data_IF_101370270370
#
_entry.id   IF_101370270370
#
_cell.length_a   1.000
_cell.length_b   1.000
_cell.length_c   1.000
_cell.angle_alpha   90.00
_cell.angle_beta   90.00
_cell.angle_gamma   90.00
#
_symmetry.space_group_name_H-M   'P 1'
#
loop_
_entity.id
_entity.type
_entity.pdbx_description
1 polymer ?
#
# COMPACT_ATOMS: atom_id res chain seq x y z
N UNK A 1 -25.91 -53.95 21.64
CA UNK A 1 -25.06 -52.84 21.92
C UNK A 1 -24.09 -53.00 21.04
N UNK A 2 -24.17 -51.70 20.18
CA UNK A 2 -23.29 -50.66 19.14
C UNK A 2 -23.34 -50.32 17.86
N UNK A 3 -22.70 -48.79 18.52
CA UNK A 3 -23.08 -47.54 17.37
C UNK A 3 -22.58 -47.63 16.51
N UNK A 4 -22.94 -47.29 15.37
CA UNK A 4 -22.82 -46.56 14.36
C UNK A 4 -22.35 -45.28 14.27
N UNK A 5 -20.89 -45.23 14.20
CA UNK A 5 -20.23 -44.00 14.00
C UNK A 5 -20.66 -43.50 12.65
N UNK A 6 -21.48 -42.52 12.17
CA UNK A 6 -21.38 -42.34 10.82
C UNK A 6 -19.94 -41.16 10.64
N UNK A 7 -19.43 -41.52 9.40
CA UNK A 7 -18.04 -40.59 9.48
C UNK A 7 -18.74 -39.30 8.38
N UNK A 8 -18.62 -38.17 9.55
CA UNK A 8 -19.55 -36.65 8.80
C UNK A 8 -17.75 -36.64 7.99
N UNK A 9 -18.01 -36.18 6.57
CA UNK A 9 -17.07 -35.59 6.03
C UNK A 9 -17.40 -34.26 5.76
N UNK A 10 -16.36 -33.64 5.87
CA UNK A 10 -15.99 -32.28 6.22
C UNK A 10 -15.89 -31.39 4.26
N UNK A 11 -17.47 -30.76 4.62
CA UNK A 11 -17.68 -29.89 3.63
C UNK A 11 -16.79 -29.12 2.91
N UNK A 12 -16.39 -28.92 1.60
CA UNK A 12 -15.35 -28.35 0.82
C UNK A 12 -15.95 -26.98 0.84
N UNK A 13 -14.41 -26.88 1.72
CA UNK A 13 -13.77 -25.12 1.82
C UNK A 13 -14.51 -24.50 1.22
N UNK A 14 -14.77 -23.23 2.83
CA UNK A 14 -15.24 -22.19 1.90
C UNK A 14 -14.00 -21.23 2.44
N UNK A 15 -13.66 -20.42 0.79
CA UNK A 15 -12.56 -19.85 1.14
C UNK A 15 -11.73 -19.45 -0.68
N UNK A 16 -11.00 -18.72 -0.96
CA UNK A 16 -10.60 -18.31 -2.19
C UNK A 16 -10.11 -19.72 -2.31
N UNK A 17 -10.48 -20.29 -3.86
CA UNK A 17 -10.09 -22.08 -4.05
C UNK A 17 -8.46 -21.64 -4.40
N UNK A 18 -7.91 -22.54 -4.54
CA UNK A 18 -6.36 -22.81 -4.78
C UNK A 18 -6.39 -22.00 -6.15
N UNK A 19 -6.73 -21.95 -7.24
CA UNK A 19 -6.94 -21.15 -8.53
C UNK A 19 -6.90 -19.92 -8.09
N UNK A 20 -7.89 -19.33 -8.17
CA UNK A 20 -8.32 -17.63 -7.17
C UNK A 20 -7.33 -17.06 -6.36
N UNK A 21 -6.46 -18.65 -5.67
CA UNK A 21 -5.51 -17.58 -4.46
C UNK A 21 -3.91 -17.85 -5.53
N UNK A 22 -3.69 -18.53 -6.28
CA UNK A 22 -2.86 -18.42 -7.15
C UNK A 22 -2.68 -17.32 -8.51
N UNK A 23 -4.08 -17.05 -8.57
CA UNK A 23 -4.48 -15.97 -9.51
C UNK A 23 -4.15 -14.36 -8.47
N UNK A 24 -4.97 -14.62 -7.26
CA UNK A 24 -4.51 -13.46 -6.28
C UNK A 24 -3.36 -12.88 -6.35
N UNK A 25 -2.07 -14.21 -5.61
CA UNK A 25 -0.87 -14.24 -5.93
C UNK A 25 -0.28 -14.05 -7.05
N UNK A 26 -0.50 -13.90 -8.15
CA UNK A 26 -0.18 -13.57 -9.40
C UNK A 26 -0.42 -12.31 -9.96
N UNK A 27 -1.41 -12.19 -9.22
CA UNK A 27 -1.81 -10.57 -10.11
C UNK A 27 -1.26 -9.42 -8.60
N UNK A 28 -1.22 -10.18 -7.66
CA UNK A 28 -0.18 -9.52 -6.80
C UNK A 28 1.20 -8.86 -6.81
N UNK A 29 1.69 -10.49 -7.40
CA UNK A 29 2.99 -10.19 -7.73
C UNK A 29 3.04 -9.43 -9.00
N UNK A 30 2.10 -9.50 -9.91
CA UNK A 30 2.18 -8.71 -10.82
C UNK A 30 1.77 -7.46 -10.55
N UNK A 31 1.10 -6.86 -9.90
CA UNK A 31 0.58 -5.81 -8.72
C UNK A 31 2.33 -4.70 -8.33
N UNK A 32 2.72 -5.75 -8.14
CA UNK A 32 4.08 -5.28 -6.74
C UNK A 32 5.30 -5.39 -8.01
N UNK A 33 5.32 -5.69 -9.22
CA UNK A 33 6.32 -5.76 -10.06
C UNK A 33 5.45 -4.29 -10.84
N UNK A 34 4.50 -4.51 -11.50
CA UNK A 34 3.94 -3.20 -12.00
C UNK A 34 4.02 -2.03 -11.09
N UNK A 35 3.65 -2.41 -9.68
CA UNK A 35 4.05 -0.82 -8.33
C UNK A 35 5.81 -0.65 -8.50
N UNK A 36 6.63 -1.53 -8.91
CA UNK A 36 7.90 -1.72 -9.22
C UNK A 36 7.94 -0.71 -10.39
N UNK A 37 7.58 -1.44 -11.80
CA UNK A 37 7.10 -0.29 -12.84
C UNK A 37 6.42 1.06 -13.07
N UNK A 38 5.52 0.59 -12.32
CA UNK A 38 5.03 2.38 -12.42
C UNK A 38 5.46 3.10 -11.61
N UNK A 39 6.30 3.57 -10.85
CA UNK A 39 7.32 4.20 -10.31
C UNK A 39 8.20 4.60 -11.69
N UNK A 40 8.09 3.88 -12.42
CA UNK A 40 8.77 4.27 -13.90
C UNK A 40 7.93 4.95 -14.78
N UNK A 41 6.69 4.89 -15.03
CA UNK A 41 5.77 5.40 -15.67
C UNK A 41 4.71 6.12 -15.07
N UNK A 42 4.76 6.59 -13.69
CA UNK A 42 3.86 7.81 -13.39
C UNK A 42 4.83 9.78 -13.50
N UNK A 43 5.73 10.00 -14.85
CA UNK A 43 5.42 11.34 -15.17
C UNK A 43 5.05 12.09 -16.01
N UNK A 44 4.50 11.02 -17.00
CA UNK A 44 3.65 11.35 -18.50
C UNK A 44 2.37 11.45 -18.58
N UNK A 45 1.44 11.13 -17.24
CA UNK A 45 0.33 11.55 -16.97
C UNK A 45 -0.53 12.61 -16.62
N UNK A 46 0.60 13.57 -16.08
CA UNK A 46 -0.19 14.20 -15.42
C UNK A 46 -0.43 15.37 -15.95
N UNK A 47 -0.25 15.83 -17.46
CA UNK A 47 -0.19 16.89 -18.26
C UNK A 47 -1.73 16.94 -19.05
N UNK A 48 -2.43 15.75 -19.30
CA UNK A 48 -3.99 15.30 -20.08
C UNK A 48 -4.77 15.92 -19.18
N UNK A 49 -5.39 16.05 -17.64
CA UNK A 49 -6.67 15.81 -17.28
C UNK A 49 -7.09 17.03 -16.54
N UNK A 50 -6.05 18.24 -16.94
CA UNK A 50 -6.79 19.34 -16.18
C UNK A 50 -7.63 20.19 -17.32
N UNK A 51 -7.95 20.14 -18.68
CA UNK A 51 -8.26 21.03 -19.86
C UNK A 51 -10.18 20.67 -19.72
N UNK A 52 -10.81 19.35 -19.44
CA UNK A 52 -12.04 18.93 -19.64
C UNK A 52 -13.15 18.93 -18.70
N UNK A 53 -12.26 19.59 -17.01
CA UNK A 53 -13.61 19.25 -16.31
C UNK A 53 -13.58 20.60 -15.57
N UNK A 54 -13.53 21.60 -16.71
CA UNK A 54 -14.28 23.16 -16.79
C UNK A 54 -15.48 23.78 -17.79
N UNK A 55 -16.37 22.48 -18.25
CA UNK A 55 -17.05 22.50 -19.34
C UNK A 55 -18.57 22.22 -18.84
N UNK A 56 -18.89 21.48 -17.91
CA UNK A 56 -20.10 20.98 -17.36
C UNK A 56 -20.24 21.86 -16.09
N UNK A 57 -20.58 22.94 -15.40
CA UNK A 57 -21.06 23.68 -14.47
C UNK A 57 -22.66 24.49 -15.18
N UNK A 58 -23.34 24.30 -15.72
CA UNK A 58 -24.40 25.20 -16.16
C UNK A 58 -25.82 24.73 -16.36
N UNK A 59 -27.07 24.89 -15.46
CA UNK A 59 -28.51 24.79 -15.34
C UNK A 59 -28.22 23.56 -14.54
N UNK A 60 -29.53 23.57 -13.65
CA UNK A 60 -31.03 24.42 -13.08
C UNK A 60 -31.21 23.88 -11.91
N UNK A 61 -31.95 25.36 -11.29
CA UNK A 61 -32.68 25.16 -9.70
C UNK A 61 -33.81 24.21 -9.43
N UNK A 62 -34.05 24.14 -8.52
CA UNK A 62 -34.80 23.39 -7.48
C UNK A 62 -36.38 23.65 -7.95
N UNK A 63 -37.10 23.04 -7.41
CA UNK A 63 -37.88 22.98 -5.97
C UNK A 63 -38.86 21.41 -6.04
N UNK A 64 -38.89 20.81 -3.97
CA UNK A 64 -40.03 20.82 -3.30
C UNK A 64 -40.87 19.48 -3.71
N UNK A 65 -40.92 18.50 -2.35
CA UNK A 65 -41.65 18.12 -2.17
C UNK A 65 -41.77 16.18 -1.07
N UNK A 66 -42.23 16.50 -0.24
CA UNK A 66 -42.89 15.68 0.72
C UNK A 66 -44.12 15.21 0.82
N UNK A 67 -44.75 14.27 1.60
CA UNK A 67 -44.25 13.03 2.18
C UNK A 67 -44.89 12.07 1.88
N UNK A 68 -45.36 11.06 3.06
CA UNK A 68 -44.35 10.15 3.05
C UNK A 68 -45.92 8.40 3.48
N UNK A 69 -44.70 7.40 3.96
CA UNK A 69 -45.64 5.89 4.27
C UNK A 69 -44.83 5.40 4.62
N UNK A 70 -44.99 4.91 5.73
CA UNK A 70 -44.06 3.28 5.90
C UNK A 70 -44.31 1.74 5.68
N UNK A 71 -42.97 1.31 5.83
CA UNK A 71 -43.38 -0.33 5.95
C UNK A 71 -42.05 -0.74 6.43
N UNK A 72 -42.33 -1.00 7.58
CA UNK A 72 -42.11 -2.92 8.41
C UNK A 72 -41.12 -3.83 7.36
N UNK A 73 -39.79 -3.83 7.31
CA UNK A 73 -39.13 -4.52 6.85
C UNK A 73 -38.17 -5.62 8.24
N UNK A 74 -38.57 -6.78 8.10
CA UNK A 74 -38.33 -7.88 9.13
C UNK A 74 -36.46 -7.94 9.32
N UNK A 75 -36.17 -7.30 10.53
CA UNK A 75 -34.94 -7.93 10.93
C UNK A 75 -34.59 -9.52 10.52
N UNK A 76 -33.47 -9.57 9.85
CA UNK A 76 -32.85 -11.28 9.11
C UNK A 76 -31.96 -11.07 9.50
N UNK A 77 -31.77 -11.61 10.54
CA UNK A 77 -30.08 -12.35 11.46
C UNK A 77 -30.08 -13.12 10.47
N UNK A 78 -29.23 -12.79 9.26
CA UNK A 78 -28.06 -13.79 8.78
C UNK A 78 -26.71 -12.81 9.28
N UNK A 79 -26.16 -13.30 9.80
CA UNK A 79 -24.86 -13.88 10.28
C UNK A 79 -24.11 -14.70 9.39
N UNK A 80 -24.00 -13.35 8.15
CA UNK A 80 -22.94 -14.00 6.74
C UNK A 80 -21.95 -13.90 7.43
N UNK A 81 -21.40 -15.15 7.68
CA UNK A 81 -20.13 -15.59 8.45
C UNK A 81 -19.38 -14.47 7.20
N UNK A 82 -18.32 -13.30 7.68
CA UNK A 82 -17.31 -12.41 7.20
C UNK A 82 -16.65 -13.43 6.75
N UNK A 83 -16.33 -14.14 5.11
CA UNK A 83 -15.16 -14.71 4.94
C UNK A 83 -13.72 -14.04 4.60
N UNK A 84 -14.03 -13.65 5.32
CA UNK A 84 -12.18 -12.66 6.41
C UNK A 84 -11.22 -13.27 6.85
N UNK A 85 -9.99 -13.38 5.94
CA UNK A 85 -8.92 -13.69 6.69
C UNK A 85 -7.82 -12.27 6.67
N UNK A 86 -7.79 -12.13 7.84
CA UNK A 86 -6.90 -11.05 7.46
C UNK A 86 -5.57 -11.15 7.16
N UNK A 87 -4.81 -12.55 7.20
CA UNK A 87 -3.46 -13.18 6.31
C UNK A 87 -3.57 -13.30 5.17
N UNK A 88 -4.80 -13.03 4.74
CA UNK A 88 -4.78 -13.86 3.15
C UNK A 88 -5.10 -11.91 2.84
N UNK A 89 -5.49 -10.52 3.46
CA UNK A 89 -5.36 -9.24 3.20
C UNK A 89 -4.02 -8.92 3.88
N UNK A 90 -3.18 -9.18 5.04
CA UNK A 90 -2.10 -9.04 5.03
C UNK A 90 -2.01 -7.77 5.79
N UNK A 91 -1.60 -7.37 6.53
CA UNK A 91 -0.89 -6.85 7.85
C UNK A 91 -0.27 -5.04 7.29
N UNK A 92 -0.76 -3.97 8.59
CA UNK A 92 0.22 -3.03 8.02
C UNK A 92 0.71 -2.44 9.37
N UNK A 93 1.95 -2.39 9.09
CA UNK A 93 2.97 -1.75 10.37
C UNK A 93 4.09 -0.71 9.56
N UNK A 94 3.93 0.44 10.11
CA UNK A 94 4.21 0.79 9.63
C UNK A 94 5.48 1.84 10.16
N UNK A 95 5.80 1.01 11.64
CA UNK A 95 7.28 1.31 12.27
C UNK A 95 8.41 0.30 11.90
N UNK A 96 8.19 -0.14 10.43
CA UNK A 96 9.42 -1.42 10.30
C UNK A 96 10.57 -0.33 9.99
N UNK A 97 11.42 -0.95 10.48
CA UNK A 97 12.69 0.26 10.23
C UNK A 97 13.62 -0.87 8.85
N UNK A 98 12.97 -1.28 8.26
CA UNK A 98 13.34 -2.42 7.16
C UNK A 98 13.06 -1.54 5.64
N UNK A 99 14.14 -1.73 4.80
CA UNK A 99 13.86 -0.94 3.50
C UNK A 99 12.60 -1.78 2.56
N UNK A 100 12.72 -2.39 2.99
CA UNK A 100 11.63 -3.40 2.44
C UNK A 100 9.74 -2.57 2.26
N UNK A 101 9.11 -2.17 1.52
CA UNK A 101 7.77 -1.93 1.86
C UNK A 101 6.68 -3.08 1.72
N UNK A 102 6.85 -3.60 1.19
CA UNK A 102 5.91 -5.37 1.10
C UNK A 102 6.70 -6.60 0.96
N UNK A 103 6.24 -6.93 2.28
CA UNK A 103 7.11 -8.80 2.46
C UNK A 103 6.07 -9.44 2.63
N UNK A 104 6.45 -10.75 1.92
CA UNK A 104 5.81 -11.96 2.64
C UNK A 104 6.08 -12.83 3.78
N UNK A 105 5.98 -12.57 4.67
CA UNK A 105 6.20 -13.48 5.94
C UNK A 105 5.29 -14.59 6.07
N UNK A 106 5.15 -15.61 5.87
CA UNK A 106 4.72 -17.00 6.47
C UNK A 106 3.34 -16.72 5.69
N UNK A 107 3.21 -16.95 4.44
CA UNK A 107 2.24 -16.29 3.28
C UNK A 107 1.20 -15.13 3.72
N UNK A 108 1.53 -13.99 4.19
CA UNK A 108 1.03 -12.79 4.81
C UNK A 108 1.92 -11.81 4.22
N UNK A 109 0.98 -10.80 3.57
CA UNK A 109 1.35 -9.77 3.39
C UNK A 109 2.11 -8.74 4.56
N UNK A 110 2.97 -7.91 4.49
CA UNK A 110 3.16 -7.16 5.39
C UNK A 110 3.64 -5.77 4.58
N UNK A 111 2.89 -4.83 4.61
CA UNK A 111 3.24 -3.23 4.28
C UNK A 111 3.77 -2.46 4.90
N UNK A 112 4.47 -1.91 4.83
CA UNK A 112 5.21 -0.36 5.74
C UNK A 112 5.17 1.10 5.18
N UNK A 113 4.58 0.54 4.06
CA UNK A 113 4.16 1.87 3.75
C UNK A 113 2.70 2.33 3.48
N UNK A 114 2.14 3.35 3.73
CA UNK A 114 0.89 3.80 3.94
C UNK A 114 0.04 3.56 2.60
N UNK A 115 0.64 4.33 1.48
CA UNK A 115 0.52 4.03 0.38
C UNK A 115 0.35 2.68 -0.27
N UNK A 116 1.52 1.71 -0.33
CA UNK A 116 1.17 0.80 -0.72
C UNK A 116 0.27 0.28 -0.33
N UNK A 117 0.02 -0.06 0.87
CA UNK A 117 -1.00 -0.70 2.35
C UNK A 117 -2.71 0.25 1.47
N UNK A 118 -2.76 0.96 1.00
CA UNK A 118 -4.51 1.73 0.60
C UNK A 118 -4.36 1.21 -0.39
N UNK A 119 -3.38 0.97 -1.99
CA UNK A 119 -3.30 0.84 -2.78
C UNK A 119 -3.80 -0.71 -2.81
N UNK A 120 -3.14 -1.65 -2.31
CA UNK A 120 -3.62 -2.88 -1.90
C UNK A 120 -4.98 -2.97 -1.77
N UNK A 121 -5.39 -2.55 -0.54
CA UNK A 121 -6.64 -2.15 -0.61
C UNK A 121 -7.72 -1.52 -1.07
N UNK A 122 -7.42 -0.62 -1.92
CA UNK A 122 -8.49 -0.30 -3.31
C UNK A 122 -8.28 -1.58 -4.23
N UNK A 123 -7.59 -2.20 -4.71
CA UNK A 123 -7.47 -3.14 -5.64
C UNK A 123 -7.77 -4.64 -4.81
N UNK A 124 -8.38 -4.57 -3.71
CA UNK A 124 -9.13 -5.61 -2.69
C UNK A 124 -10.55 -5.30 -3.24
N UNK A 125 -11.15 -3.89 -3.55
CA UNK A 125 -12.66 -3.24 -3.51
C UNK A 125 -13.48 -4.35 -5.02
N UNK A 126 -12.15 -4.80 -5.58
CA UNK A 126 -12.18 -5.56 -6.97
C UNK A 126 -13.50 -6.93 -6.78
N UNK A 127 -12.38 -7.76 -5.72
CA UNK A 127 -12.69 -9.23 -5.31
C UNK A 127 -13.77 -9.79 -3.87
N UNK A 128 -13.22 -8.42 -2.90
CA UNK A 128 -14.47 -8.11 -1.85
C UNK A 128 -14.91 -7.06 -1.86
N UNK A 129 -16.66 -7.01 -0.98
CA UNK A 129 -17.31 -5.65 -0.85
C UNK A 129 -16.64 -4.78 0.13
N UNK A 130 -16.85 -3.48 -0.10
CA UNK A 130 -16.08 -2.60 0.72
C UNK A 130 -16.48 -2.53 2.15
N UNK A 131 -17.90 -2.54 2.36
CA UNK A 131 -18.54 -2.73 4.15
C UNK A 131 -18.00 -3.79 4.30
N UNK A 132 -17.51 -4.99 3.85
CA UNK A 132 -16.50 -6.37 4.49
C UNK A 132 -15.44 -6.04 4.59
N UNK A 133 -14.54 -5.08 3.79
CA UNK A 133 -13.43 -4.69 4.29
C UNK A 133 -13.50 -3.90 5.35
N UNK A 134 -14.27 -2.70 5.37
CA UNK A 134 -14.41 -1.85 6.48
C UNK A 134 -14.20 -2.14 7.79
N UNK A 135 -15.20 -3.10 7.86
CA UNK A 135 -15.84 -3.72 8.99
C UNK A 135 -14.30 -3.97 9.75
N UNK A 136 -13.38 -4.88 8.77
CA UNK A 136 -12.29 -6.08 9.21
C UNK A 136 -11.18 -5.45 9.02
N UNK A 137 -11.25 -4.00 8.77
CA UNK A 137 -9.61 -3.75 8.51
C UNK A 137 -8.92 -2.94 9.51
N UNK A 138 -9.73 -2.88 10.81
CA UNK A 138 -8.77 -2.68 12.08
C UNK A 138 -8.40 -3.97 12.22
N UNK A 139 -8.24 -5.24 11.85
CA UNK A 139 -7.65 -6.40 12.35
C UNK A 139 -6.36 -6.63 11.56
N UNK A 140 -6.05 -5.49 10.30
CA UNK A 140 -4.88 -5.62 9.89
C UNK A 140 -3.86 -4.59 10.15
N UNK A 141 -4.26 -4.26 11.34
CA UNK A 141 -3.29 -3.25 11.89
C UNK A 141 -2.41 -3.76 12.70
N UNK A 142 -1.14 -3.23 12.71
CA UNK A 142 -0.05 -3.58 13.31
C UNK A 142 0.70 -2.37 14.22
N UNK A 143 1.66 -2.49 15.28
CA UNK A 143 2.52 -1.90 15.79
C UNK A 143 1.92 0.17 16.14
N UNK A 144 2.29 0.59 15.70
CA UNK A 144 1.96 2.22 15.58
C UNK A 144 0.58 2.18 15.11
N UNK A 145 0.42 1.42 14.42
CA UNK A 145 -1.29 1.51 13.15
C UNK A 145 -2.29 1.20 14.60
N UNK A 146 -1.91 0.25 15.32
CA UNK A 146 -2.70 -0.71 15.91
C UNK A 146 -3.23 0.23 17.34
N UNK A 147 -1.92 1.15 17.57
CA UNK A 147 -1.83 1.50 19.08
C UNK A 147 -2.87 3.03 18.55
N UNK A 148 -2.37 3.60 17.50
CA UNK A 148 -3.34 4.41 16.76
C UNK A 148 -5.13 4.12 16.96
N UNK A 149 -5.64 3.43 16.40
CA UNK A 149 -6.71 3.07 16.53
C UNK A 149 -7.52 2.82 17.83
N UNK A 150 -6.14 2.04 18.93
CA UNK A 150 -7.17 2.11 20.21
C UNK A 150 -6.86 3.11 20.86
N UNK A 151 -5.78 4.19 21.00
CA UNK A 151 -5.60 4.98 21.97
C UNK A 151 -5.47 6.47 21.60
N UNK A 152 -5.25 6.62 20.54
CA UNK A 152 -5.38 8.15 19.30
C UNK A 152 -7.28 8.37 19.27
N UNK A 153 -8.02 6.96 18.94
CA UNK A 153 -9.47 7.28 18.04
C UNK A 153 -10.41 6.83 19.33
N UNK A 154 -11.12 8.15 19.20
CA UNK A 154 -12.26 7.95 20.32
C UNK A 154 -13.12 6.83 19.56
N UNK A 155 -14.22 5.86 20.30
CA UNK A 155 -15.11 5.31 20.12
C UNK A 155 -15.78 5.52 18.64
N UNK A 156 -16.28 7.23 18.68
CA UNK A 156 -17.22 7.53 17.65
C UNK A 156 -16.66 7.71 16.55
N UNK A 157 -15.42 7.87 16.79
CA UNK A 157 -14.31 7.73 15.03
C UNK A 157 -14.15 6.60 14.76
N UNK A 158 -13.95 5.54 15.62
CA UNK A 158 -13.82 3.98 15.04
C UNK A 158 -14.89 3.47 14.79
N UNK A 159 -16.29 3.79 14.99
CA UNK A 159 -17.38 3.59 14.22
C UNK A 159 -17.46 4.58 13.02
N UNK A 160 -17.35 5.78 13.00
CA UNK A 160 -17.23 6.04 11.88
C UNK A 160 -16.73 5.90 10.88
N UNK A 161 -15.12 5.18 11.38
CA UNK A 161 -14.35 4.69 9.79
C UNK A 161 -15.05 3.18 9.44
N UNK A 162 -15.60 2.55 10.47
CA UNK A 162 -16.51 1.70 9.86
C UNK A 162 -18.08 1.83 8.62
N UNK A 163 -18.56 2.96 9.33
CA UNK A 163 -19.91 3.22 8.72
C UNK A 163 -19.77 4.09 7.26
N UNK A 164 -18.91 5.14 7.08
CA UNK A 164 -18.34 5.69 6.01
C UNK A 164 -18.04 5.10 5.14
N UNK A 165 -17.76 5.55 3.57
CA UNK A 165 -16.86 4.80 2.69
C UNK A 165 -15.82 4.68 2.78
N UNK A 166 -15.37 3.42 2.55
CA UNK A 166 -13.75 3.32 2.71
C UNK A 166 -12.68 4.75 2.47
N UNK A 167 -13.16 5.28 1.22
CA UNK A 167 -12.33 6.35 1.14
C UNK A 167 -12.72 7.61 1.97
N UNK A 168 -13.61 7.89 2.51
CA UNK A 168 -13.55 8.87 3.36
C UNK A 168 -13.27 8.71 4.64
N UNK A 169 -13.72 7.33 5.25
CA UNK A 169 -13.16 7.23 6.36
C UNK A 169 -11.62 6.41 6.13
N UNK A 170 -11.47 4.69 6.40
CA UNK A 170 -10.18 4.44 6.59
C UNK A 170 -9.05 4.83 5.40
N UNK A 171 -8.91 5.11 4.59
CA UNK A 171 -8.19 5.54 3.13
C UNK A 171 -7.63 6.93 3.65
N UNK A 172 -8.72 7.95 3.90
CA UNK A 172 -7.85 9.39 4.16
C UNK A 172 -8.01 9.43 5.26
N UNK A 173 -8.11 8.57 6.67
CA UNK A 173 -7.73 8.56 7.90
C UNK A 173 -5.97 8.47 7.84
N UNK A 174 -5.85 6.77 7.30
CA UNK A 174 -4.46 6.12 7.25
C UNK A 174 -3.63 7.31 6.37
N UNK A 175 -3.86 7.59 5.02
CA UNK A 175 -2.87 8.65 4.38
C UNK A 175 -2.63 9.76 5.19
N UNK A 176 -3.65 9.91 6.20
CA UNK A 176 -3.09 11.28 6.93
C UNK A 176 -2.16 11.09 8.59
N UNK A 177 -2.67 9.94 8.70
CA UNK A 177 -1.90 9.76 9.83
C UNK A 177 -0.21 9.44 9.79
N UNK A 178 -0.04 8.50 8.83
CA UNK A 178 1.11 7.52 8.19
C UNK A 178 1.64 7.96 6.81
N UNK A 179 1.15 8.63 6.33
CA UNK A 179 2.55 9.38 4.85
C UNK A 179 3.02 10.39 5.85
N UNK A 180 4.60 10.10 5.31
CA UNK A 180 5.53 10.20 5.76
C UNK A 180 5.12 12.03 4.90
N UNK A 181 5.50 12.93 5.87
CA UNK A 181 5.43 14.50 6.07
C UNK A 181 6.81 14.66 5.13
N UNK A 182 6.80 16.01 4.29
CA UNK A 182 7.67 16.30 3.35
C UNK A 182 9.10 16.71 4.23
N UNK A 183 8.88 17.88 5.10
CA UNK A 183 9.97 17.78 5.95
C UNK A 183 10.66 16.49 6.90
N UNK A 184 9.77 15.63 7.26
CA UNK A 184 10.59 14.40 7.49
C UNK A 184 11.17 13.70 6.58
N UNK A 185 10.41 13.05 5.09
CA UNK A 185 10.86 12.44 4.20
C UNK A 185 12.39 13.52 3.68
N UNK A 186 12.60 14.62 3.54
CA UNK A 186 13.87 15.63 3.31
C UNK A 186 15.04 14.69 4.28
N UNK A 187 14.62 15.09 5.85
CA UNK A 187 15.64 14.70 6.99
C UNK A 187 15.59 13.14 6.78
N UNK A 188 15.21 12.31 6.67
CA UNK A 188 14.84 10.62 6.07
C UNK A 188 16.27 10.67 4.99
N UNK A 189 16.07 11.60 3.62
CA UNK A 189 17.27 11.02 2.93
C UNK A 189 18.58 11.68 3.31
N UNK A 190 18.37 12.64 3.51
CA UNK A 190 19.89 13.85 4.18
C UNK A 190 20.77 12.82 5.30
N UNK A 191 19.94 11.73 6.20
CA UNK A 191 20.39 11.29 7.07
C UNK A 191 21.30 9.96 6.64
N UNK A 192 20.14 9.24 5.75
CA UNK A 192 20.45 8.21 5.21
C UNK A 192 22.15 8.29 4.40
N UNK A 193 22.20 6.96 4.45
CA UNK A 193 23.86 7.11 3.60
C UNK A 193 23.92 4.74 3.59
N UNK A 194 24.11 4.67 2.54
CA UNK A 194 24.54 3.58 2.10
C UNK A 194 25.95 3.05 2.07
N UNK A 195 26.62 2.48 2.95
CA UNK A 195 27.61 2.04 3.50
C UNK A 195 28.64 0.75 2.86
N UNK A 196 29.87 0.38 2.78
CA UNK A 196 30.55 -0.78 2.79
C UNK A 196 29.88 -1.56 3.74
N UNK A 197 29.61 -1.14 5.11
CA UNK A 197 28.91 -1.90 6.30
C UNK A 197 27.61 -2.51 5.56
N UNK A 198 27.23 -1.86 5.06
CA UNK A 198 25.33 -2.62 4.35
C UNK A 198 25.69 -3.53 3.98
N UNK A 199 26.76 -3.31 2.50
CA UNK A 199 27.31 -4.08 1.88
C UNK A 199 27.89 -5.42 2.36
N UNK A 200 28.38 -5.39 3.39
CA UNK A 200 28.80 -6.74 3.88
C UNK A 200 28.00 -7.29 5.11
N UNK A 201 26.85 -6.52 5.33
CA UNK A 201 25.59 -7.27 6.09
C UNK A 201 24.31 -7.81 5.11
N UNK A 202 24.86 -7.86 3.74
CA UNK A 202 24.29 -8.46 2.80
C UNK A 202 22.61 -7.31 3.09
N UNK A 203 22.67 -6.12 3.07
CA UNK A 203 21.49 -5.50 2.82
C UNK A 203 21.90 -5.12 1.26
N UNK A 204 20.19 -5.14 0.99
CA UNK A 204 20.14 -4.85 -0.51
C UNK A 204 20.50 -3.54 -1.30
N UNK A 205 21.00 -3.40 -1.88
CA UNK A 205 21.05 -1.69 -2.53
C UNK A 205 19.99 -0.76 -2.86
N UNK A 206 19.68 -2.06 -3.65
CA UNK A 206 18.44 -1.86 -5.16
C UNK A 206 17.04 -1.44 -3.73
N UNK A 207 17.04 -2.78 -2.92
CA UNK A 207 15.94 -2.49 -2.09
C UNK A 207 15.92 -1.30 -1.27
N UNK A 208 16.94 -0.93 -0.53
CA UNK A 208 16.80 0.57 -0.47
C UNK A 208 17.23 2.09 -1.12
N UNK A 209 17.49 1.80 -2.23
CA UNK A 209 17.57 2.94 -3.24
C UNK A 209 15.81 3.00 -3.66
N UNK A 210 15.05 1.94 -4.11
CA UNK A 210 13.97 1.88 -4.15
C UNK A 210 13.21 2.86 -2.94
N UNK A 211 13.49 2.55 -1.62
CA UNK A 211 12.87 3.04 -1.01
C UNK A 211 13.60 4.86 -0.49
N UNK A 212 14.87 4.81 -0.79
CA UNK A 212 15.06 6.22 -0.55
C UNK A 212 14.18 7.21 -1.88
N UNK A 213 14.45 6.62 -3.03
CA UNK A 213 13.88 7.39 -4.41
C UNK A 213 12.61 7.91 -4.15
N UNK A 214 11.73 6.75 -3.21
CA UNK A 214 10.41 7.37 -2.64
C UNK A 214 9.98 8.52 -1.79
N UNK A 215 11.36 8.47 -0.46
CA UNK A 215 11.68 9.33 0.44
C UNK A 215 12.28 10.80 -0.36
N UNK A 216 12.83 10.42 -1.61
CA UNK A 216 12.73 11.57 -1.89
C UNK A 216 11.56 12.32 -2.92
N UNK A 217 10.91 11.66 -3.88
CA UNK A 217 9.29 11.94 -4.33
C UNK A 217 8.89 12.79 -3.34
N UNK A 218 8.49 11.94 -1.77
CA UNK A 218 7.42 12.71 -0.80
C UNK A 218 8.13 13.71 -0.30
N UNK A 219 9.34 13.92 -0.14
CA UNK A 219 10.52 15.16 0.26
C UNK A 219 9.61 16.79 -0.83
N UNK A 220 8.89 16.38 -1.65
CA UNK A 220 8.71 17.62 -2.84
C UNK A 220 10.33 18.75 -2.95
N UNK A 221 11.22 18.43 -2.52
CA UNK A 221 12.28 19.38 -3.04
C UNK A 221 12.84 18.91 -4.38
N UNK A 222 12.77 17.85 -4.68
CA UNK A 222 13.06 17.12 -5.78
C UNK A 222 12.50 16.69 -6.88
N UNK A 223 11.43 17.76 -7.87
CA UNK A 223 10.37 18.03 -8.88
C UNK A 223 10.45 16.65 -9.62
N UNK A 224 11.62 16.80 -10.27
CA UNK A 224 12.56 16.33 -11.36
C UNK A 224 12.91 14.42 -10.70
N UNK A 225 11.75 13.36 -12.00
CA UNK A 225 12.45 11.94 -11.62
C UNK A 225 14.62 12.15 -11.45
N UNK A 226 14.70 12.45 -12.73
CA UNK A 226 16.37 12.39 -12.54
C UNK A 226 17.05 13.36 -11.13
N UNK A 227 16.01 14.26 -10.70
CA UNK A 227 16.57 14.77 -9.44
C UNK A 227 16.57 13.97 -8.17
N UNK A 228 15.59 13.38 -8.36
CA UNK A 228 15.00 12.72 -7.37
C UNK A 228 16.24 11.28 -7.57
N UNK A 229 16.68 10.68 -8.68
CA UNK A 229 17.73 9.68 -8.53
C UNK A 229 19.32 9.66 -8.05
N UNK A 230 19.57 11.49 -8.76
CA UNK A 230 20.79 12.09 -8.35
C UNK A 230 20.83 12.40 -6.68
N UNK A 231 20.00 12.66 -6.31
CA UNK A 231 19.14 12.42 -4.73
C UNK A 231 19.85 11.04 -4.03
N UNK A 232 19.22 10.49 -4.50
CA UNK A 232 19.57 9.03 -4.00
C UNK A 232 21.01 8.16 -4.30
N UNK A 233 21.58 8.54 -5.22
CA UNK A 233 22.97 8.33 -5.53
C UNK A 233 23.94 9.00 -4.66
N UNK A 234 23.47 10.67 -4.47
CA UNK A 234 24.17 11.11 -3.45
C UNK A 234 24.22 10.70 -2.35
N UNK A 235 23.09 9.80 -1.63
CA UNK A 235 22.99 9.26 -1.00
C UNK A 235 24.20 7.59 0.01
N UNK A 236 24.75 7.27 -1.59
CA UNK A 236 26.17 6.00 -1.42
C UNK A 236 27.24 6.63 -1.52
N UNK A 237 28.25 5.85 -0.21
CA UNK A 237 28.78 6.45 -0.16
C UNK A 237 30.61 6.22 -0.99
N UNK A 238 31.35 7.44 -1.26
CA UNK A 238 32.17 8.04 -1.94
C UNK A 238 32.80 6.98 -2.84
N UNK A 239 33.52 5.96 -1.99
CA UNK A 239 34.33 4.45 -2.81
C UNK A 239 33.07 3.84 -3.63
N UNK A 240 31.60 3.71 -3.19
CA UNK A 240 30.84 2.56 -3.48
C UNK A 240 30.41 3.35 -4.71
N UNK A 241 29.92 4.67 -4.38
CA UNK A 241 29.73 5.69 -6.20
C UNK A 241 30.81 5.57 -6.92
N UNK A 242 31.58 5.40 -6.86
CA UNK A 242 32.89 5.77 -8.08
C UNK A 242 32.83 4.63 -8.98
N UNK A 243 31.96 3.39 -8.79
CA UNK A 243 31.11 2.22 -9.60
C UNK A 243 29.88 2.92 -10.56
N UNK A 244 29.24 3.29 -9.86
CA UNK A 244 28.21 4.08 -10.39
C UNK A 244 27.67 4.61 -10.86
N UNK A 245 27.32 4.81 -12.20
CA UNK A 245 27.16 6.14 -13.00
C UNK A 245 26.06 7.43 -12.44
N UNK A 246 26.86 8.33 -12.66
CA UNK A 246 26.25 9.32 -12.22
C UNK A 246 24.50 9.49 -12.96
N UNK A 247 23.06 9.59 -12.50
CA UNK A 247 22.01 9.56 -12.82
C UNK A 247 21.71 10.77 -13.70
N UNK A 248 21.54 10.78 -15.05
CA UNK A 248 21.42 12.25 -16.16
C UNK A 248 19.97 11.98 -16.04
N UNK A 249 19.33 13.10 -16.99
CA UNK A 249 18.23 13.60 -16.97
C UNK A 249 17.44 12.43 -18.41
N UNK A 250 18.13 11.48 -18.90
CA UNK A 250 17.57 10.54 -19.58
C UNK A 250 17.64 9.40 -18.86
N UNK A 251 18.33 9.34 -17.67
CA UNK A 251 18.19 7.66 -17.13
C UNK A 251 17.05 7.62 -16.36
N UNK A 252 16.54 6.13 -16.80
CA UNK A 252 15.26 6.11 -15.89
C UNK A 252 15.39 4.80 -14.52
N UNK A 253 14.41 4.91 -13.68
CA UNK A 253 14.44 4.35 -12.59
C UNK A 253 15.03 2.56 -13.13
N UNK A 254 14.85 1.97 -14.31
CA UNK A 254 14.85 0.66 -14.82
C UNK A 254 16.10 0.67 -15.05
N UNK A 255 17.06 1.68 -15.64
CA UNK A 255 18.15 1.84 -16.12
C UNK A 255 18.83 1.70 -14.29
N UNK A 256 18.87 2.84 -13.24
CA UNK A 256 19.01 2.70 -12.56
C UNK A 256 19.27 1.61 -11.72
N UNK A 257 18.23 1.27 -10.92
CA UNK A 257 18.08 -0.06 -10.92
C UNK A 257 19.12 -1.43 -11.11
N UNK A 258 18.89 -1.40 -12.00
CA UNK A 258 19.51 -3.15 -12.92
C UNK A 258 21.42 -2.35 -12.80
N UNK A 259 21.55 -1.18 -13.04
CA UNK A 259 22.93 -0.54 -12.66
C UNK A 259 23.35 -1.31 -11.20
N UNK A 260 22.88 -0.69 -10.09
CA UNK A 260 23.35 -0.44 -9.13
C UNK A 260 23.13 -2.55 -8.95
N UNK A 261 22.54 -3.32 -9.05
CA UNK A 261 21.97 -4.61 -9.15
C UNK A 261 23.44 -5.52 -9.30
N UNK A 262 23.59 -4.68 -10.33
CA UNK A 262 25.08 -5.22 -11.47
C UNK A 262 26.09 -5.28 -10.50
N UNK A 263 26.20 -3.72 -9.95
CA UNK A 263 27.66 -3.50 -8.99
C UNK A 263 27.20 -4.09 -7.90
N UNK A 264 26.58 -4.46 -7.04
CA UNK A 264 26.03 -4.90 -6.03
C UNK A 264 26.57 -6.68 -6.04
N UNK A 265 26.02 -7.10 -7.01
CA UNK A 265 26.09 -8.34 -7.32
C UNK A 265 27.80 -8.60 -6.95
N UNK A 266 28.21 -7.99 -7.47
CA UNK A 266 29.93 -7.58 -7.45
C UNK A 266 31.05 -7.57 -6.49
N UNK A 267 29.80 -7.19 -5.58
CA UNK A 267 30.76 -6.72 -4.30
C UNK A 267 30.34 -7.65 -3.12
N UNK A 268 29.50 -8.49 -3.05
CA UNK A 268 29.19 -9.36 -2.09
C UNK A 268 29.44 -10.43 -2.13
#
# INVERSE_FOLDING_TARGET
MTPVYSKIEPSPACGLNPVQRAEVKATIHTAIEELRTETMISTNASRNSTKRAQALQKQAQSPNGFPPTTSNVAISDSVKVSNWVTSEVGYFLPDSTRDEHVRMVQDSLYFSNALAFVTYIRALTTFKNESTIAMNLSSCLRGEALEWLVSELSQSQREKLRSVSLEEGWIKSLMSRFKTSPSNALKILKRSRYTWADVRSQRSLVMWAHNMLRVASDSKEYPELWEQLHAVWDQIEIPIRGNVEEPTSETTVAIFMEEIDGWYSLWR
#
